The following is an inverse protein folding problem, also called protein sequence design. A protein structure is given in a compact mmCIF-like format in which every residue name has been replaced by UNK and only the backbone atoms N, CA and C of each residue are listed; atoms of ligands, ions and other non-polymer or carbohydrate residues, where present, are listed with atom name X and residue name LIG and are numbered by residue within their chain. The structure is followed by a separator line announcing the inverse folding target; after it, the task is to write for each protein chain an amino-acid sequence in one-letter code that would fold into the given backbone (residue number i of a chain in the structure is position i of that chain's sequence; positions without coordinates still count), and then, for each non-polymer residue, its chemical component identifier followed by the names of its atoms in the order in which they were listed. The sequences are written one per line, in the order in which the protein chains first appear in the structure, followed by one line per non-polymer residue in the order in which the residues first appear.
data_IF_786001519719
#
_entry.id   IF_786001519719
#
_cell.length_a   1.000
_cell.length_b   1.000
_cell.length_c   1.000
_cell.angle_alpha   90.00
_cell.angle_beta   90.00
_cell.angle_gamma   90.00
#
_symmetry.space_group_name_H-M   'P 1'
#
loop_
_entity.id
_entity.type
_entity.pdbx_description
1 polymer ?
#
# COMPACT_ATOMS: atom_id res chain seq x y z
N UNK A 1 -29.46 11.28 -25.22
CA UNK A 1 -28.43 11.44 -24.38
C UNK A 1 -29.01 10.59 -23.39
N UNK A 2 -27.62 9.64 -22.51
CA UNK A 2 -27.67 9.46 -21.20
C UNK A 2 -27.51 10.49 -20.31
N UNK A 3 -28.42 10.02 -18.92
CA UNK A 3 -27.53 11.55 -18.10
C UNK A 3 -26.60 11.10 -17.48
N UNK A 4 -25.61 11.79 -17.48
CA UNK A 4 -24.05 12.00 -16.97
C UNK A 4 -24.49 11.93 -15.43
N UNK A 5 -23.57 11.09 -14.82
CA UNK A 5 -23.62 11.22 -13.28
C UNK A 5 -21.88 11.63 -12.58
N UNK A 6 -21.74 12.26 -11.61
CA UNK A 6 -20.98 12.78 -11.25
C UNK A 6 -20.49 12.32 -9.86
N UNK A 7 -19.72 11.57 -9.30
CA UNK A 7 -19.35 11.01 -7.68
C UNK A 7 -18.59 12.00 -7.11
N UNK A 8 -19.48 12.98 -6.20
CA UNK A 8 -18.68 14.15 -5.05
C UNK A 8 -18.70 13.52 -3.55
N UNK A 9 -17.14 13.77 -3.11
CA UNK A 9 -17.00 13.45 -2.29
C UNK A 9 -16.16 14.76 -1.36
N UNK A 10 -16.81 14.60 0.18
CA UNK A 10 -16.51 16.17 0.60
C UNK A 10 -16.43 15.71 2.01
N UNK A 11 -15.48 16.67 3.60
CA UNK A 11 -15.48 16.08 4.56
C UNK A 11 -17.02 15.76 5.21
N UNK A 12 -18.00 16.52 4.34
CA UNK A 12 -19.09 16.37 5.43
C UNK A 12 -20.10 15.38 4.66
N UNK A 13 -19.42 14.31 3.89
CA UNK A 13 -20.22 13.15 3.33
C UNK A 13 -20.03 13.03 1.92
N UNK A 14 -20.94 12.21 0.95
CA UNK A 14 -21.15 12.35 -0.54
C UNK A 14 -22.23 12.65 -1.28
N UNK A 15 -22.14 13.17 -2.34
CA UNK A 15 -23.38 13.17 -3.33
C UNK A 15 -23.12 13.20 -4.58
N UNK A 16 -24.17 13.26 -5.27
CA UNK A 16 -24.18 13.02 -7.04
C UNK A 16 -24.51 14.42 -7.39
N UNK A 17 -23.94 14.79 -8.60
CA UNK A 17 -23.89 15.23 -9.31
C UNK A 17 -24.87 15.31 -10.92
N UNK A 18 -25.82 15.16 -11.43
CA UNK A 18 -26.93 14.61 -12.27
C UNK A 18 -26.64 15.91 -13.25
N UNK A 19 -26.54 15.47 -14.51
CA UNK A 19 -26.74 15.91 -15.61
C UNK A 19 -27.44 15.71 -16.74
N UNK A 20 -28.39 15.94 -17.09
CA UNK A 20 -29.85 15.19 -17.75
C UNK A 20 -29.43 15.84 -19.62
N UNK A 21 -28.49 16.81 -19.66
CA UNK A 21 -27.90 17.29 -20.59
C UNK A 21 -27.11 18.30 -20.40
N UNK A 22 -26.33 18.70 -21.83
CA UNK A 22 -25.19 19.67 -21.51
C UNK A 22 -25.40 21.04 -21.11
N UNK A 23 -26.95 21.46 -21.41
CA UNK A 23 -27.31 22.23 -21.24
C UNK A 23 -28.27 23.04 -20.15
N UNK A 24 -28.71 21.66 -19.40
CA UNK A 24 -29.46 21.71 -17.98
C UNK A 24 -28.62 22.24 -16.94
N UNK A 25 -29.33 22.98 -15.85
CA UNK A 25 -28.79 22.96 -14.54
C UNK A 25 -28.38 21.76 -13.73
N UNK A 26 -27.29 21.75 -13.39
CA UNK A 26 -26.74 20.29 -12.71
C UNK A 26 -27.81 20.20 -11.49
N UNK A 27 -28.34 18.74 -10.78
CA UNK A 27 -29.29 18.05 -9.74
C UNK A 27 -28.46 17.61 -9.28
N UNK A 28 -28.44 17.97 -7.57
CA UNK A 28 -27.62 17.45 -6.64
C UNK A 28 -28.63 16.21 -6.36
N UNK A 29 -28.20 15.03 -5.68
CA UNK A 29 -28.93 13.85 -4.86
C UNK A 29 -27.94 13.27 -4.20
N UNK A 30 -28.13 13.08 -3.22
CA UNK A 30 -27.57 12.65 -2.01
C UNK A 30 -27.72 13.41 -0.58
N UNK A 31 -26.52 13.16 0.32
CA UNK A 31 -26.27 13.84 1.84
C UNK A 31 -26.60 15.34 1.50
N UNK A 32 -27.23 15.99 2.77
CA UNK A 32 -27.57 17.39 2.41
C UNK A 32 -26.36 18.23 2.63
N UNK A 33 -25.76 17.93 3.78
CA UNK A 33 -24.89 18.43 4.72
C UNK A 33 -23.47 18.36 3.58
N UNK A 34 -23.29 17.15 2.62
CA UNK A 34 -22.29 17.40 1.31
C UNK A 34 -22.74 18.53 0.32
N UNK A 35 -23.91 18.22 0.25
CA UNK A 35 -24.27 19.45 -0.90
C UNK A 35 -24.31 21.00 -0.26
N UNK A 36 -24.82 20.93 1.16
CA UNK A 36 -24.47 22.19 1.50
C UNK A 36 -22.89 22.99 1.87
N UNK A 37 -21.93 21.60 2.36
CA UNK A 37 -20.83 22.22 2.03
C UNK A 37 -20.19 22.53 1.04
N UNK A 38 -20.44 21.74 -0.22
CA UNK A 38 -20.30 21.67 -1.52
C UNK A 38 -20.09 23.56 -2.20
N UNK A 39 -21.44 23.42 -1.72
CA UNK A 39 -22.22 25.02 -2.24
C UNK A 39 -21.58 26.08 -1.50
N UNK A 40 -21.75 26.34 0.11
CA UNK A 40 -21.15 26.95 0.47
C UNK A 40 -19.57 27.33 0.09
N UNK A 41 -18.47 25.62 0.20
CA UNK A 41 -16.80 26.44 -0.50
C UNK A 41 -16.89 27.12 -1.40
N UNK A 42 -17.31 26.51 -2.91
CA UNK A 42 -17.88 26.97 -4.06
C UNK A 42 -17.80 28.75 -3.79
N UNK A 43 -19.40 29.12 -3.47
CA UNK A 43 -19.57 30.28 -3.01
C UNK A 43 -18.51 31.40 -2.56
N UNK A 44 -17.72 30.54 -1.22
CA UNK A 44 -16.90 31.48 -0.42
C UNK A 44 -15.65 31.63 -0.90
N UNK A 45 -14.96 30.62 -1.90
CA UNK A 45 -13.74 30.32 -2.12
C UNK A 45 -13.94 31.07 -3.67
N UNK A 46 -15.09 31.81 -4.23
CA UNK A 46 -15.55 32.59 -5.58
C UNK A 46 -14.34 31.76 -6.91
N UNK A 47 -14.88 30.47 -7.06
CA UNK A 47 -13.88 29.75 -7.91
C UNK A 47 -14.36 30.46 -9.07
N UNK A 48 -12.76 30.40 -10.30
CA UNK A 48 -13.26 30.91 -11.70
C UNK A 48 -13.14 30.09 -11.98
N UNK A 49 -14.34 29.44 -12.86
CA UNK A 49 -14.46 28.76 -14.04
C UNK A 49 -13.75 29.16 -15.36
N UNK A 50 -14.02 28.57 -16.55
CA UNK A 50 -13.74 28.65 -17.86
C UNK A 50 -13.45 30.05 -18.31
N UNK A 51 -12.55 30.25 -18.82
CA UNK A 51 -13.01 31.77 -18.88
C UNK A 51 -12.78 32.74 -17.67
N UNK A 52 -12.73 32.45 -16.82
CA UNK A 52 -12.54 33.91 -15.37
C UNK A 52 -13.98 34.20 -14.79
N UNK A 53 -14.93 33.16 -15.59
CA UNK A 53 -16.17 33.62 -14.75
C UNK A 53 -16.46 32.99 -13.40
N UNK A 54 -17.23 34.16 -12.46
CA UNK A 54 -17.36 33.19 -10.99
C UNK A 54 -18.09 31.79 -10.90
N UNK A 55 -17.95 30.72 -10.59
CA UNK A 55 -18.71 29.80 -11.01
C UNK A 55 -20.02 29.41 -9.92
N UNK A 56 -21.09 29.44 -10.14
CA UNK A 56 -22.77 29.08 -9.71
C UNK A 56 -22.62 28.17 -9.18
N UNK A 57 -22.83 27.29 -7.86
CA UNK A 57 -23.01 25.78 -7.57
C UNK A 57 -24.33 25.77 -7.53
N UNK A 58 -25.17 26.03 -8.62
CA UNK A 58 -26.28 25.92 -9.08
C UNK A 58 -26.54 25.82 -10.42
N UNK A 59 -25.01 26.20 -11.36
CA UNK A 59 -25.26 26.05 -12.47
C UNK A 59 -24.06 25.96 -13.09
N UNK A 60 -22.89 25.03 -12.17
CA UNK A 60 -21.96 24.39 -12.79
C UNK A 60 -21.97 23.29 -13.60
N UNK A 61 -20.97 23.44 -15.06
CA UNK A 61 -20.68 22.54 -16.23
C UNK A 61 -20.42 21.12 -15.75
N UNK A 62 -20.33 20.03 -16.60
CA UNK A 62 -19.25 18.97 -16.20
C UNK A 62 -18.09 19.07 -16.22
N UNK A 63 -17.67 20.26 -17.27
CA UNK A 63 -16.40 20.26 -17.06
C UNK A 63 -15.35 20.83 -16.32
N UNK A 64 -16.45 22.16 -15.84
CA UNK A 64 -16.28 22.95 -14.56
C UNK A 64 -16.48 22.23 -12.86
N UNK A 65 -17.01 21.48 -12.65
CA UNK A 65 -16.97 20.32 -11.47
C UNK A 65 -16.17 20.27 -11.84
N UNK A 66 -15.61 18.58 -12.42
CA UNK A 66 -13.96 18.20 -12.51
C UNK A 66 -12.36 19.13 -12.52
N UNK A 67 -13.02 20.58 -13.58
CA UNK A 67 -11.57 20.90 -13.81
C UNK A 67 -11.02 21.77 -12.77
N UNK A 68 -12.52 22.31 -11.99
CA UNK A 68 -12.21 23.62 -11.24
C UNK A 68 -12.36 23.19 -9.63
N UNK A 69 -13.62 22.69 -9.18
CA UNK A 69 -14.37 22.44 -7.94
C UNK A 69 -12.92 21.12 -7.58
N UNK A 70 -12.04 20.92 -7.32
CA UNK A 70 -11.45 19.29 -6.65
C UNK A 70 -9.85 20.43 -6.36
N UNK A 71 -9.65 21.40 -6.16
CA UNK A 71 -8.19 22.33 -5.58
C UNK A 71 -7.43 21.14 -4.74
N UNK A 72 -6.38 21.45 -4.34
CA UNK A 72 -5.74 20.87 -3.54
C UNK A 72 -6.37 21.80 -2.23
N UNK A 73 -5.95 20.61 -1.10
CA UNK A 73 -6.89 20.99 0.28
C UNK A 73 -8.16 21.00 0.30
N UNK A 74 -8.69 21.27 -0.45
CA UNK A 74 -10.21 21.55 -0.58
C UNK A 74 -10.80 20.52 -0.04
N UNK A 75 -10.48 19.28 0.38
CA UNK A 75 -11.25 18.17 0.74
C UNK A 75 -12.48 17.36 -0.33
N UNK A 76 -12.66 18.10 -1.40
CA UNK A 76 -13.65 17.64 -2.52
C UNK A 76 -12.86 17.15 -3.09
N UNK A 77 -13.49 15.82 -3.32
CA UNK A 77 -13.08 14.87 -4.86
C UNK A 77 -14.14 14.71 -5.76
N UNK A 78 -13.92 15.05 -6.99
CA UNK A 78 -15.28 14.48 -8.16
C UNK A 78 -14.19 13.66 -8.81
N UNK A 79 -15.67 12.48 -8.87
CA UNK A 79 -15.63 11.12 -9.90
C UNK A 79 -16.20 11.75 -10.75
N UNK A 80 -15.62 11.35 -12.28
CA UNK A 80 -16.55 11.71 -13.39
C UNK A 80 -16.84 10.66 -14.11
N UNK A 81 -17.99 10.21 -14.55
CA UNK A 81 -18.52 9.43 -15.71
C UNK A 81 -16.84 8.84 -16.27
N UNK A 82 -16.76 7.30 -16.54
CA UNK A 82 -15.68 6.67 -17.51
C UNK A 82 -15.08 7.44 -18.41
N UNK A 83 -16.49 7.56 -19.67
CA UNK A 83 -16.19 8.26 -20.75
C UNK A 83 -15.62 9.72 -20.82
N UNK A 84 -16.17 10.78 -19.89
CA UNK A 84 -15.48 12.07 -19.40
C UNK A 84 -14.27 11.87 -19.07
N UNK A 85 -13.77 10.73 -17.70
CA UNK A 85 -12.49 10.95 -17.43
C UNK A 85 -11.37 10.62 -18.92
N UNK A 86 -11.26 9.73 -19.57
CA UNK A 86 -10.96 9.73 -20.79
C UNK A 86 -10.86 11.14 -21.76
N UNK A 87 -11.73 11.96 -21.74
CA UNK A 87 -11.51 12.74 -22.66
C UNK A 87 -10.58 14.16 -21.79
N UNK A 88 -11.00 13.88 -20.32
CA UNK A 88 -9.67 14.90 -20.05
C UNK A 88 -8.18 14.41 -19.56
N UNK A 89 -8.29 12.96 -19.84
CA UNK A 89 -6.55 12.73 -19.79
C UNK A 89 -6.35 12.77 -21.36
N UNK A 90 -7.26 13.20 -22.53
CA UNK A 90 -6.78 13.48 -23.40
C UNK A 90 -6.64 15.23 -23.67
N UNK A 91 -7.19 15.72 -22.98
CA UNK A 91 -7.07 17.30 -23.25
C UNK A 91 -5.34 17.59 -22.09
N UNK A 92 -5.48 17.15 -21.31
CA UNK A 92 -4.57 17.12 -20.44
C UNK A 92 -3.12 17.00 -20.86
N UNK A 93 -2.74 15.67 -21.45
CA UNK A 93 -1.79 15.72 -22.39
C UNK A 93 -1.09 16.77 -23.62
N UNK A 94 -2.47 17.56 -23.78
CA UNK A 94 -2.22 18.32 -25.16
C UNK A 94 -1.80 19.71 -24.43
N UNK A 95 -2.34 20.04 -23.32
CA UNK A 95 -1.44 21.40 -22.49
C UNK A 95 -0.32 20.95 -21.47
N UNK A 96 0.18 19.80 -21.20
CA UNK A 96 1.41 19.31 -20.64
C UNK A 96 2.52 20.12 -21.27
N UNK A 97 2.45 20.68 -22.86
CA UNK A 97 3.61 20.75 -23.67
C UNK A 97 3.90 22.44 -22.90
N UNK A 98 3.14 23.42 -23.11
CA UNK A 98 2.98 25.00 -22.56
C UNK A 98 3.53 25.34 -20.94
N UNK A 99 3.06 24.66 -20.24
CA UNK A 99 3.57 25.53 -18.98
C UNK A 99 4.50 24.69 -17.89
N UNK A 100 5.94 25.29 -18.03
CA UNK A 100 6.86 25.48 -16.59
C UNK A 100 6.97 26.59 -16.67
N UNK A 101 6.55 27.31 -15.38
CA UNK A 101 6.99 28.25 -14.77
C UNK A 101 6.04 28.46 -13.65
N UNK A 102 6.42 28.74 -12.20
CA UNK A 102 6.22 29.34 -10.97
C UNK A 102 5.02 28.54 -10.47
N UNK A 103 5.24 29.29 -9.10
CA UNK A 103 6.19 29.47 -8.03
C UNK A 103 5.44 29.21 -6.43
N UNK A 104 6.32 29.03 -5.07
CA UNK A 104 5.74 28.58 -4.48
C UNK A 104 4.76 29.63 -2.97
N UNK A 105 4.36 29.43 -2.66
CA UNK A 105 4.09 29.93 -1.23
C UNK A 105 3.12 29.41 -0.47
N UNK A 106 3.84 29.21 1.31
CA UNK A 106 3.27 29.08 2.30
C UNK A 106 2.29 29.89 2.74
N UNK A 107 1.02 29.17 3.72
CA UNK A 107 1.15 29.40 5.27
C UNK A 107 -0.35 29.11 5.74
N UNK A 108 0.14 28.08 6.90
CA UNK A 108 -0.32 28.23 7.63
C UNK A 108 -1.81 28.87 8.13
N UNK A 109 -2.93 28.74 8.85
CA UNK A 109 -3.30 28.69 10.47
C UNK A 109 -4.42 27.89 10.99
N UNK A 110 -4.37 27.64 12.44
CA UNK A 110 -4.91 26.81 13.18
C UNK A 110 -6.47 27.45 13.62
N UNK A 111 -7.95 26.80 14.23
CA UNK A 111 -7.67 26.27 15.42
C UNK A 111 -9.35 25.60 15.63
N UNK A 112 -10.27 25.14 16.70
CA UNK A 112 -10.06 24.98 18.11
C UNK A 112 -10.80 23.32 18.31
N UNK A 113 -10.52 22.99 19.19
CA UNK A 113 -10.26 22.75 20.87
C UNK A 113 -9.87 21.68 21.31
N UNK A 114 -8.35 22.30 22.17
CA UNK A 114 -7.67 21.84 23.46
C UNK A 114 -6.77 22.95 23.39
N UNK A 115 -6.39 23.75 24.04
CA UNK A 115 -5.69 24.82 23.74
C UNK A 115 -3.93 24.00 23.07
N UNK A 116 -3.77 24.96 22.49
CA UNK A 116 -2.32 23.80 21.34
C UNK A 116 -1.46 23.91 22.27
N UNK A 117 -0.81 24.75 23.46
CA UNK A 117 0.42 24.37 24.20
C UNK A 117 -0.06 23.02 24.99
N UNK A 118 -1.04 22.78 25.43
CA UNK A 118 -1.38 22.04 26.49
C UNK A 118 -1.78 20.14 25.72
N UNK A 119 -1.84 20.60 24.35
CA UNK A 119 -1.97 19.36 23.48
C UNK A 119 -0.66 19.09 23.35
N UNK A 120 0.21 20.18 23.19
CA UNK A 120 1.84 19.65 23.20
C UNK A 120 2.31 19.21 24.09
N UNK A 121 2.01 19.61 25.23
CA UNK A 121 2.46 18.82 26.44
C UNK A 121 2.39 17.58 26.81
N UNK A 122 1.25 17.48 26.46
CA UNK A 122 0.77 15.85 26.37
C UNK A 122 1.64 15.00 25.34
N UNK A 123 1.31 15.46 24.48
CA UNK A 123 2.31 14.99 23.84
C UNK A 123 3.57 14.69 23.60
N UNK A 124 4.63 15.58 24.41
CA UNK A 124 6.13 15.23 24.99
C UNK A 124 5.63 14.07 26.06
N UNK A 125 4.82 14.52 27.07
CA UNK A 125 4.54 13.27 28.16
C UNK A 125 4.63 11.75 27.43
N UNK A 126 3.57 11.97 26.18
CA UNK A 126 3.50 10.38 25.47
C UNK A 126 4.58 9.77 25.20
N UNK A 127 5.71 10.63 24.60
CA UNK A 127 6.81 10.45 23.92
C UNK A 127 7.39 9.97 24.73
N UNK A 128 7.87 10.57 26.14
CA UNK A 128 8.84 10.54 27.18
C UNK A 128 8.02 9.49 27.99
N UNK A 129 6.96 8.75 28.24
CA UNK A 129 6.46 7.87 28.32
C UNK A 129 6.92 6.48 27.70
N UNK A 130 6.90 6.42 26.32
CA UNK A 130 6.98 5.73 25.47
C UNK A 130 8.64 5.26 25.48
N UNK A 131 9.18 6.05 25.48
CA UNK A 131 11.02 6.04 25.37
C UNK A 131 11.39 5.23 26.82
N UNK A 132 10.57 5.69 28.30
CA UNK A 132 10.82 5.00 29.41
C UNK A 132 10.33 3.77 29.26
N UNK A 133 9.50 2.93 28.48
CA UNK A 133 8.72 1.83 28.18
C UNK A 133 9.68 1.07 28.18
N UNK A 134 10.56 1.11 26.96
CA UNK A 134 12.08 -0.07 26.89
C UNK A 134 12.71 -0.04 28.19
N UNK A 135 12.70 0.54 29.37
CA UNK A 135 13.81 1.13 30.43
C UNK A 135 13.05 0.01 31.37
N UNK A 136 11.98 0.06 31.83
CA UNK A 136 11.21 -0.44 32.48
C UNK A 136 11.54 -2.29 32.91
N UNK A 137 11.85 -2.26 34.35
CA UNK A 137 12.07 -3.94 34.45
C UNK A 137 10.85 -4.65 35.46
N UNK A 138 10.38 -4.16 35.59
CA UNK A 138 8.84 -4.57 36.09
C UNK A 138 7.82 -4.81 35.29
N UNK A 139 7.16 -5.69 35.23
CA UNK A 139 5.56 -5.91 34.19
C UNK A 139 4.22 -4.71 35.25
N UNK A 140 4.39 -4.73 36.02
CA UNK A 140 3.64 -3.85 36.97
C UNK A 140 3.95 -2.20 36.67
N UNK A 141 5.60 -2.24 36.56
CA UNK A 141 5.77 -0.70 36.32
C UNK A 141 5.54 -0.36 34.72
N UNK A 142 5.30 -1.02 33.35
CA UNK A 142 4.81 -1.53 32.22
C UNK A 142 3.31 -0.95 32.43
N UNK A 143 2.54 -1.67 33.05
CA UNK A 143 1.93 -2.09 32.78
C UNK A 143 0.71 -0.12 33.69
N UNK A 144 1.55 0.49 34.37
CA UNK A 144 1.39 2.00 34.89
C UNK A 144 1.53 3.14 33.65
N UNK A 145 2.56 2.72 33.04
CA UNK A 145 2.96 3.31 31.83
C UNK A 145 1.86 3.22 30.73
N UNK A 146 1.47 2.29 30.49
CA UNK A 146 0.25 1.96 29.49
C UNK A 146 -0.94 2.81 29.75
N UNK A 147 -1.13 2.32 30.97
CA UNK A 147 -2.39 2.87 31.75
C UNK A 147 -2.68 4.82 31.18
N UNK A 148 -1.05 5.25 31.75
CA UNK A 148 -0.79 6.57 31.63
C UNK A 148 -0.88 7.26 30.08
N UNK A 149 -0.34 6.73 29.23
CA UNK A 149 -0.12 6.90 27.99
C UNK A 149 -2.19 6.60 27.44
N UNK A 150 -2.93 5.52 27.80
CA UNK A 150 -3.92 6.14 27.81
C UNK A 150 -4.97 7.07 28.00
N UNK A 151 -4.73 7.77 29.41
CA UNK A 151 -5.24 8.59 29.73
C UNK A 151 -5.04 9.98 28.99
N UNK A 152 -3.61 9.69 28.15
CA UNK A 152 -3.40 11.33 27.86
C UNK A 152 -3.56 11.03 26.14
N UNK A 153 -4.09 9.54 25.71
CA UNK A 153 -4.80 9.48 24.84
C UNK A 153 -6.29 9.98 24.75
N UNK A 154 -6.93 9.69 26.03
CA UNK A 154 -8.25 10.33 25.80
C UNK A 154 -8.55 11.47 26.35
N UNK A 155 -7.52 12.48 27.00
CA UNK A 155 -7.33 13.68 27.03
C UNK A 155 -7.02 13.99 25.85
N UNK A 156 -6.02 13.93 25.03
CA UNK A 156 -6.37 14.46 23.24
C UNK A 156 -7.52 14.21 22.62
N UNK A 157 -8.51 13.62 22.79
CA UNK A 157 -9.77 13.58 22.02
C UNK A 157 -9.45 12.31 21.24
N UNK A 158 -8.27 11.64 21.43
CA UNK A 158 -8.25 10.27 20.30
C UNK A 158 -8.97 9.22 20.44
N UNK A 159 -10.39 8.91 20.00
CA UNK A 159 -10.96 8.00 20.88
C UNK A 159 -10.60 6.90 20.37
N UNK A 160 -10.36 5.57 21.64
CA UNK A 160 -10.40 4.62 21.66
C UNK A 160 -11.71 4.28 22.13
N UNK A 161 -12.45 3.75 20.87
CA UNK A 161 -13.80 2.52 21.70
C UNK A 161 -13.47 2.05 22.62
N UNK A 162 -14.60 2.85 23.75
CA UNK A 162 -14.67 1.47 24.59
C UNK A 162 -16.17 2.36 26.20
N UNK A 163 -17.33 1.78 25.46
CA UNK A 163 -17.95 1.16 26.96
C UNK A 163 -19.03 2.45 27.17
N UNK A 164 -20.41 1.88 26.22
CA UNK A 164 -21.88 2.14 26.76
C UNK A 164 -22.87 0.92 26.08
N UNK A 165 -22.88 -0.08 26.66
CA UNK A 165 -23.65 -0.78 26.69
C UNK A 165 -23.25 -1.99 25.37
N UNK A 166 -23.61 -3.00 26.04
CA UNK A 166 -23.69 -4.36 25.61
C UNK A 166 -23.67 -4.96 23.81
N UNK A 167 -22.10 -4.75 23.34
CA UNK A 167 -21.52 -6.13 22.21
C UNK A 167 -20.44 -6.45 22.62
N UNK A 168 -20.00 -7.99 22.49
CA UNK A 168 -18.68 -8.16 22.92
C UNK A 168 -18.16 -8.02 21.54
N UNK A 169 -16.68 -7.59 21.77
CA UNK A 169 -15.42 -7.03 20.69
C UNK A 169 -15.89 -7.86 19.22
N UNK A 170 -16.82 -7.30 18.39
CA UNK A 170 -16.35 -7.63 17.01
C UNK A 170 -14.82 -7.72 16.73
N UNK A 171 -14.17 -8.84 16.21
CA UNK A 171 -13.00 -8.62 15.58
C UNK A 171 -13.69 -7.68 13.70
N UNK A 172 -12.20 -7.33 12.89
CA UNK A 172 -12.66 -6.77 12.21
C UNK A 172 -13.49 -7.53 10.91
N UNK A 173 -13.32 -8.79 10.92
CA UNK A 173 -14.16 -9.52 10.42
C UNK A 173 -15.40 -9.90 10.84
N UNK A 174 -16.20 -9.03 11.66
CA UNK A 174 -17.69 -9.38 12.05
C UNK A 174 -18.04 -10.39 13.07
N UNK A 175 -16.79 -11.27 13.37
CA UNK A 175 -16.93 -12.50 14.56
C UNK A 175 -17.07 -12.03 15.65
N UNK A 176 -18.36 -12.88 16.18
CA UNK A 176 -18.16 -12.77 17.81
C UNK A 176 -17.42 -14.14 18.39
N UNK A 177 -16.15 -12.91 19.68
CA UNK A 177 -15.72 -14.21 20.27
C UNK A 177 -16.02 -14.18 21.93
N UNK A 178 -15.98 -15.31 22.30
CA UNK A 178 -15.84 -15.63 23.74
C UNK A 178 -15.26 -14.80 24.49
N UNK A 179 -15.31 -15.03 26.01
CA UNK A 179 -14.79 -14.25 27.18
C UNK A 179 -13.30 -14.45 27.06
N UNK A 180 -13.05 -15.36 26.35
CA UNK A 180 -11.16 -15.44 26.70
C UNK A 180 -10.48 -15.41 25.13
N UNK A 181 -11.10 -14.79 24.29
CA UNK A 181 -10.73 -14.03 23.15
C UNK A 181 -10.70 -15.11 21.99
N UNK A 182 -11.17 -16.01 21.99
CA UNK A 182 -11.47 -17.34 20.95
C UNK A 182 -12.47 -17.45 20.04
N UNK A 183 -12.64 -17.93 18.84
CA UNK A 183 -13.92 -17.82 18.27
C UNK A 183 -14.92 -18.87 18.56
N UNK A 184 -15.73 -19.29 17.86
CA UNK A 184 -17.10 -20.40 18.09
C UNK A 184 -16.38 -21.88 18.00
N UNK A 185 -14.97 -21.97 17.10
CA UNK A 185 -14.13 -22.99 16.64
C UNK A 185 -13.26 -23.13 18.15
N UNK A 186 -12.99 -22.51 18.92
CA UNK A 186 -12.51 -22.51 20.11
C UNK A 186 -10.85 -22.33 19.45
N UNK A 187 -10.57 -21.07 18.67
CA UNK A 187 -9.31 -20.86 18.02
C UNK A 187 -9.63 -19.12 18.11
N UNK A 188 -8.02 -19.04 18.41
CA UNK A 188 -7.65 -17.92 18.74
C UNK A 188 -7.01 -16.90 17.87
N UNK A 189 -8.00 -16.47 16.73
CA UNK A 189 -7.39 -15.68 16.18
C UNK A 189 -6.09 -14.45 16.18
N UNK A 190 -5.43 -14.40 15.15
CA UNK A 190 -4.43 -13.12 14.82
C UNK A 190 -3.84 -13.27 13.25
N UNK A 191 -3.24 -12.36 12.88
CA UNK A 191 -2.40 -12.58 11.53
C UNK A 191 -1.15 -13.32 11.88
N UNK A 192 -0.35 -13.31 11.14
CA UNK A 192 0.76 -14.05 10.90
C UNK A 192 1.85 -13.35 11.31
N UNK A 193 2.10 -11.74 10.88
CA UNK A 193 2.58 -10.76 11.77
C UNK A 193 2.29 -11.09 13.80
N UNK A 194 1.11 -11.01 13.97
CA UNK A 194 1.30 -10.99 15.54
C UNK A 194 1.45 -12.60 16.31
N UNK A 195 1.07 -13.84 15.49
CA UNK A 195 2.10 -15.00 15.30
C UNK A 195 3.30 -14.73 15.78
N UNK A 196 4.06 -14.41 14.27
CA UNK A 196 5.43 -14.05 14.75
C UNK A 196 6.09 -13.57 15.71
N UNK A 197 5.10 -12.60 16.38
CA UNK A 197 5.60 -11.40 17.31
C UNK A 197 5.81 -12.46 18.91
N UNK A 198 4.69 -13.98 18.70
CA UNK A 198 5.30 -14.88 19.95
C UNK A 198 6.53 -15.37 19.76
N UNK A 199 6.96 -15.75 20.94
CA UNK A 199 8.58 -16.19 21.60
C UNK A 199 8.14 -17.95 20.86
N UNK A 200 9.09 -18.42 20.59
CA UNK A 200 9.19 -20.06 19.94
C UNK A 200 9.18 -20.51 20.80
N UNK A 201 9.00 -20.35 22.56
CA UNK A 201 8.62 -21.02 23.34
C UNK A 201 7.18 -20.96 24.11
N UNK A 202 6.80 -19.51 23.48
CA UNK A 202 5.23 -19.94 23.92
C UNK A 202 3.91 -20.29 22.52
N UNK A 203 4.74 -20.63 21.18
CA UNK A 203 4.15 -21.21 20.38
C UNK A 203 4.72 -22.83 19.37
N UNK A 204 3.89 -23.62 19.01
CA UNK A 204 4.20 -24.94 18.71
C UNK A 204 2.74 -25.17 17.50
N UNK A 205 2.81 -26.68 16.98
CA UNK A 205 2.09 -27.14 16.23
C UNK A 205 1.36 -28.56 16.91
N UNK A 206 -0.09 -28.70 16.33
CA UNK A 206 -0.44 -29.89 16.97
C UNK A 206 0.08 -30.70 15.80
N UNK A 207 -0.48 -32.20 16.20
CA UNK A 207 -0.10 -33.32 15.17
C UNK A 207 -0.31 -32.76 13.64
N UNK A 208 -1.87 -32.60 13.67
CA UNK A 208 -2.53 -31.76 12.43
C UNK A 208 -1.75 -30.76 11.60
N UNK A 209 -1.07 -30.27 12.47
CA UNK A 209 -0.31 -29.02 11.48
C UNK A 209 -0.72 -27.51 11.61
N UNK A 210 -1.61 -27.92 12.60
CA UNK A 210 -2.85 -26.26 13.14
C UNK A 210 -1.54 -26.13 14.41
N UNK A 211 -1.22 -24.33 13.83
CA UNK A 211 -0.47 -23.54 14.68
C UNK A 211 -1.26 -23.54 16.27
N UNK A 212 -0.16 -23.27 17.32
CA UNK A 212 -0.85 -23.54 18.60
C UNK A 212 0.09 -22.01 19.07
N UNK A 213 -0.54 -21.49 20.13
CA UNK A 213 0.13 -20.30 20.86
C UNK A 213 -0.33 -20.98 22.82
N UNK A 214 0.25 -20.06 23.69
CA UNK A 214 -0.20 -20.27 25.02
C UNK A 214 -0.72 -18.93 25.56
N UNK A 215 -1.80 -19.09 26.27
CA UNK A 215 -2.99 -17.95 26.02
C UNK A 215 -3.08 -17.96 27.74
N UNK A 216 -3.28 -17.22 28.31
CA UNK A 216 -3.67 -16.96 29.97
C UNK A 216 -5.31 -17.55 29.42
N UNK A 217 -5.94 -17.99 29.70
CA UNK A 217 -7.55 -18.58 29.99
C UNK A 217 -7.83 -18.74 31.69
N UNK A 218 -8.75 -18.00 32.21
CA UNK A 218 -9.32 -18.30 34.05
C UNK A 218 -8.39 -18.25 34.93
N UNK A 219 -6.52 -17.80 34.64
CA UNK A 219 -5.89 -17.45 35.14
C UNK A 219 -4.98 -18.67 35.22
N UNK A 220 -4.67 -19.70 34.35
CA UNK A 220 -4.23 -20.77 34.17
C UNK A 220 -3.59 -20.30 32.69
N UNK A 221 -2.24 -21.02 32.01
CA UNK A 221 -2.21 -21.03 31.10
C UNK A 221 -2.18 -22.37 30.55
N UNK A 222 -2.61 -22.00 29.34
CA UNK A 222 -3.04 -22.97 28.64
C UNK A 222 -2.49 -22.88 26.85
N UNK A 223 -2.27 -24.32 26.23
CA UNK A 223 -2.26 -24.47 25.14
C UNK A 223 -3.82 -23.54 24.25
N UNK A 224 -3.39 -22.66 23.36
CA UNK A 224 -4.65 -22.49 22.28
C UNK A 224 -3.99 -22.88 21.09
N UNK A 225 -5.07 -23.54 20.10
CA UNK A 225 -5.00 -23.45 18.76
C UNK A 225 -5.52 -22.17 18.23
N UNK A 226 -4.53 -21.57 17.38
CA UNK A 226 -4.40 -20.20 16.79
C UNK A 226 -4.83 -20.23 15.03
N UNK A 227 -5.80 -19.14 14.81
CA UNK A 227 -6.20 -19.21 13.72
C UNK A 227 -5.53 -18.35 12.94
N UNK A 228 -4.68 -18.42 11.51
CA UNK A 228 -4.05 -17.06 11.54
C UNK A 228 -4.86 -16.79 10.11
N UNK A 229 -5.64 -15.30 10.73
CA UNK A 229 -6.63 -14.86 9.85
C UNK A 229 -5.78 -13.99 8.48
N UNK A 230 -4.52 -13.22 8.70
CA UNK A 230 -4.15 -13.42 6.64
C UNK A 230 -3.55 -14.54 6.24
N UNK A 231 -3.17 -15.01 6.65
CA UNK A 231 -3.56 -16.75 6.17
C UNK A 231 -4.36 -17.48 5.58
N UNK A 232 -4.27 -16.79 5.04
CA UNK A 232 -5.84 -16.70 3.09
C UNK A 232 -5.15 -17.93 3.08
N UNK A 233 -5.72 -19.12 3.40
CA UNK A 233 -6.37 -19.96 2.33
C UNK A 233 -5.85 -20.73 1.23
N UNK A 234 -4.76 -21.38 1.05
CA UNK A 234 -4.25 -22.19 0.19
C UNK A 234 -4.96 -23.40 0.35
N UNK A 235 -6.46 -22.64 -0.90
CA UNK A 235 -7.28 -23.42 -0.79
C UNK A 235 -8.18 -23.02 -2.18
N UNK A 236 -8.46 -23.35 -3.74
CA UNK A 236 -9.05 -23.50 -4.83
C UNK A 236 -9.77 -21.57 -4.55
N UNK A 237 -9.33 -20.98 -5.62
CA UNK A 237 -10.32 -19.95 -6.92
C UNK A 237 -11.28 -19.25 -6.04
N UNK A 238 -10.52 -18.20 -5.24
CA UNK A 238 -11.16 -16.92 -5.30
C UNK A 238 -10.67 -16.13 -6.56
N UNK A 239 -11.06 -16.38 -7.36
CA UNK A 239 -10.78 -15.98 -9.07
C UNK A 239 -11.26 -14.68 -8.78
N UNK A 240 -10.18 -13.34 -9.21
CA UNK A 240 -9.78 -12.21 -8.85
C UNK A 240 -10.69 -11.45 -9.58
N UNK A 241 -12.08 -10.82 -9.76
CA UNK A 241 -12.37 -9.70 -10.51
C UNK A 241 -12.26 -8.77 -11.21
N UNK A 242 -13.04 -8.46 -12.22
CA UNK A 242 -12.37 -7.26 -12.91
C UNK A 242 -12.30 -5.74 -12.07
N UNK A 243 -13.32 -6.01 -11.12
CA UNK A 243 -13.40 -4.91 -9.90
C UNK A 243 -12.47 -4.80 -8.87
N UNK A 244 -12.17 -5.97 -8.83
CA UNK A 244 -10.76 -6.16 -7.89
C UNK A 244 -9.46 -5.50 -8.50
N UNK A 245 -9.31 -6.04 -10.36
CA UNK A 245 -8.12 -5.41 -11.27
C UNK A 245 -8.48 -3.79 -11.23
N UNK A 246 -9.42 -3.51 -11.25
CA UNK A 246 -9.56 -2.04 -11.04
C UNK A 246 -9.35 -1.41 -10.11
N UNK A 247 -9.84 -1.93 -8.65
CA UNK A 247 -9.19 -1.55 -7.66
C UNK A 247 -7.83 -1.29 -6.96
N UNK A 248 -6.67 -1.81 -8.02
CA UNK A 248 -5.37 -2.01 -7.79
C UNK A 248 -4.81 -1.72 -9.18
N UNK A 249 -5.18 -1.29 -9.71
CA UNK A 249 -4.81 -0.31 -10.73
C UNK A 249 -4.05 0.82 -10.81
N UNK A 250 -4.81 1.50 -10.03
CA UNK A 250 -3.75 3.10 -9.62
C UNK A 250 -2.48 2.70 -8.51
N UNK A 251 -2.12 1.64 -8.37
CA UNK A 251 -0.93 1.40 -7.59
C UNK A 251 -0.44 0.81 -8.23
N UNK A 252 -0.88 -0.29 -9.60
CA UNK A 252 -0.07 -0.75 -10.51
C UNK A 252 0.68 0.35 -11.33
N UNK A 253 -0.29 1.37 -11.86
CA UNK A 253 0.28 2.54 -12.69
C UNK A 253 1.78 3.28 -12.24
N UNK A 254 1.98 3.33 -10.98
CA UNK A 254 2.68 3.46 -10.22
C UNK A 254 4.21 2.69 -10.52
N UNK A 255 4.40 1.71 -10.59
CA UNK A 255 4.89 1.30 -10.76
C UNK A 255 5.53 0.32 -11.75
N UNK A 256 4.54 -0.29 -12.83
CA UNK A 256 4.53 -0.76 -13.98
C UNK A 256 4.10 0.06 -15.25
N UNK A 257 4.46 0.18 -16.26
CA UNK A 257 5.10 0.49 -17.43
C UNK A 257 4.20 0.56 -18.42
N UNK A 258 3.35 1.88 -18.94
CA UNK A 258 2.07 1.92 -19.73
C UNK A 258 1.62 1.21 -20.74
N UNK A 259 3.02 0.93 -21.75
CA UNK A 259 3.07 0.01 -22.47
C UNK A 259 2.76 -1.55 -22.31
N UNK A 260 3.54 -1.96 -20.78
CA UNK A 260 3.28 -3.33 -19.99
C UNK A 260 1.71 -3.54 -19.14
N UNK A 261 1.37 -2.54 -19.09
CA UNK A 261 0.09 -2.45 -18.34
C UNK A 261 -1.38 -2.82 -19.68
N UNK A 262 -0.52 -2.18 -20.90
CA UNK A 262 -1.82 -2.08 -21.97
C UNK A 262 -1.83 -3.70 -22.28
N UNK A 263 -0.54 -4.07 -22.38
CA UNK A 263 -0.52 -5.79 -23.03
C UNK A 263 -0.90 -6.79 -22.08
N UNK A 264 -0.85 -6.46 -20.78
CA UNK A 264 -1.59 -7.03 -19.42
C UNK A 264 -3.24 -6.67 -20.02
N UNK A 265 -3.37 -5.61 -20.38
CA UNK A 265 -5.02 -5.43 -20.35
C UNK A 265 -5.61 -5.64 -21.30
N UNK A 266 -5.11 -5.57 -22.67
CA UNK A 266 -5.91 -5.96 -24.21
C UNK A 266 -5.74 -7.27 -23.62
N UNK A 267 -5.49 -8.64 -23.04
CA UNK A 267 -5.54 -9.97 -23.01
C UNK A 267 -6.50 -10.15 -21.63
N UNK A 268 -7.08 -9.41 -21.09
CA UNK A 268 -7.89 -9.83 -19.73
C UNK A 268 -9.07 -10.34 -19.87
N UNK A 269 -9.34 -10.56 -21.53
CA UNK A 269 -10.76 -10.45 -22.11
C UNK A 269 -10.63 -12.10 -22.77
N UNK A 270 -9.20 -12.26 -23.05
CA UNK A 270 -8.84 -13.68 -23.73
C UNK A 270 -8.81 -14.90 -22.90
N UNK A 271 -8.42 -16.16 -23.45
CA UNK A 271 -8.39 -17.41 -22.76
C UNK A 271 -7.61 -17.33 -21.52
N UNK A 272 -6.70 -16.37 -21.32
CA UNK A 272 -5.83 -16.07 -20.37
C UNK A 272 -6.00 -14.63 -19.52
N UNK A 273 -7.46 -14.53 -19.25
CA UNK A 273 -7.89 -13.54 -18.61
C UNK A 273 -7.61 -13.63 -17.42
N UNK A 274 -8.45 -14.67 -16.46
CA UNK A 274 -8.32 -15.16 -15.61
C UNK A 274 -7.02 -14.73 -14.89
N UNK A 275 -6.12 -15.54 -15.58
CA UNK A 275 -4.39 -16.05 -14.93
C UNK A 275 -4.14 -14.38 -14.80
N UNK A 276 -4.31 -13.46 -15.98
CA UNK A 276 -4.09 -11.97 -15.74
C UNK A 276 -4.39 -11.10 -14.48
N UNK A 277 -5.99 -11.30 -14.46
CA UNK A 277 -6.43 -10.81 -13.35
C UNK A 277 -5.78 -10.97 -12.38
N UNK A 278 -5.67 -12.36 -11.83
CA UNK A 278 -5.02 -12.64 -10.77
C UNK A 278 -3.51 -12.35 -10.34
N UNK A 279 -3.06 -12.54 -11.59
CA UNK A 279 -1.89 -11.94 -11.32
C UNK A 279 -1.15 -10.70 -10.95
N UNK A 280 -2.01 -9.75 -11.81
CA UNK A 280 -2.35 -8.17 -11.22
C UNK A 280 -2.78 -7.84 -9.85
N UNK A 281 -3.37 -8.62 -9.40
CA UNK A 281 -3.97 -8.42 -7.66
C UNK A 281 -2.99 -9.10 -7.21
N UNK A 282 -2.14 -10.03 -7.49
CA UNK A 282 -0.91 -10.50 -6.95
C UNK A 282 -0.14 -9.91 -6.53
N UNK A 283 0.66 -8.84 -8.03
CA UNK A 283 1.87 -8.35 -7.82
C UNK A 283 0.98 -6.93 -6.79
N UNK A 284 0.18 -6.54 -7.14
CA UNK A 284 -0.35 -5.50 -6.31
C UNK A 284 -0.30 -5.45 -5.08
N UNK A 285 -0.57 -6.90 -4.20
CA UNK A 285 -0.55 -6.63 -2.97
C UNK A 285 0.92 -7.01 -2.57
N UNK A 286 1.69 -7.39 -3.17
CA UNK A 286 3.36 -7.80 -3.28
C UNK A 286 3.31 -6.24 -2.62
N UNK A 287 3.46 -5.38 -3.82
CA UNK A 287 3.74 -4.11 -3.79
C UNK A 287 3.06 -2.92 -2.16
N UNK A 288 1.81 -3.28 -2.24
CA UNK A 288 0.66 -2.99 -1.36
C UNK A 288 1.62 -2.92 0.79
N UNK A 289 2.33 -4.66 0.37
CA UNK A 289 2.71 -5.40 1.50
C UNK A 289 4.67 -5.16 1.77
N UNK A 290 5.03 -4.79 0.74
CA UNK A 290 6.42 -4.87 0.76
C UNK A 290 6.63 -3.28 1.37
N UNK A 291 7.95 -3.57 2.16
CA UNK A 291 8.33 -2.52 3.49
C UNK A 291 8.43 -1.28 2.66
N UNK A 292 8.23 0.02 3.52
CA UNK A 292 8.87 1.42 3.03
C UNK A 292 10.10 1.56 3.28
N UNK A 293 10.56 2.81 2.84
CA UNK A 293 12.07 3.18 2.78
C UNK A 293 12.14 3.06 4.55
N UNK A 294 13.94 2.51 4.79
CA UNK A 294 13.98 2.29 6.19
C UNK A 294 13.45 1.09 7.03
N UNK A 295 12.75 0.24 6.23
CA UNK A 295 11.94 -1.12 6.47
C UNK A 295 12.60 -1.90 6.82
N UNK A 296 13.66 -2.01 6.17
CA UNK A 296 14.68 -3.26 6.17
C UNK A 296 16.32 -2.53 6.51
N UNK A 297 16.52 -1.38 7.45
CA UNK A 297 17.40 -0.76 7.22
C UNK A 297 18.44 -1.89 8.24
N UNK A 298 19.77 -2.21 7.99
CA UNK A 298 20.45 -2.77 8.84
C UNK A 298 20.59 -4.33 8.36
N UNK A 299 19.50 -4.79 7.54
CA UNK A 299 19.32 -5.75 7.03
C UNK A 299 20.33 -6.26 6.06
N UNK A 300 21.56 -5.59 5.56
CA UNK A 300 22.41 -5.76 4.49
C UNK A 300 21.61 -7.07 3.34
N UNK A 301 23.04 -7.38 3.07
CA UNK A 301 22.47 -9.07 2.21
C UNK A 301 20.86 -9.73 2.39
N UNK A 302 20.68 -9.42 4.07
CA UNK A 302 19.56 -10.18 4.29
C UNK A 302 18.12 -9.28 3.84
N UNK A 303 18.26 -8.51 3.61
CA UNK A 303 17.42 -7.27 3.28
C UNK A 303 16.73 -8.14 1.74
N UNK A 304 14.93 -8.31 1.71
CA UNK A 304 14.04 -9.06 0.65
C UNK A 304 14.30 -7.91 -0.09
N UNK A 305 14.34 -8.33 -1.51
CA UNK A 305 13.58 -7.97 -2.77
C UNK A 305 12.61 -8.51 -3.21
N UNK A 306 11.59 -7.42 -3.00
CA UNK A 306 10.32 -8.23 -3.36
C UNK A 306 9.73 -7.82 -4.75
N UNK A 307 10.25 -6.87 -5.79
CA UNK A 307 10.03 -6.35 -7.16
C UNK A 307 11.37 -7.05 -7.78
N UNK A 308 11.34 -6.89 -8.88
CA UNK A 308 12.76 -7.14 -9.67
C UNK A 308 12.19 -6.39 -11.26
N UNK A 309 13.13 -5.79 -12.04
CA UNK A 309 12.59 -5.00 -13.01
C UNK A 309 14.07 -5.22 -13.86
N UNK A 310 14.01 -5.65 -15.03
CA UNK A 310 14.87 -5.37 -15.86
C UNK A 310 14.33 -5.30 -17.85
N UNK A 311 15.20 -5.27 -18.16
CA UNK A 311 15.97 -4.52 -19.62
C UNK A 311 17.26 -4.73 -20.23
N UNK A 312 17.17 -5.49 -21.30
CA UNK A 312 18.43 -6.12 -21.75
C UNK A 312 19.49 -7.10 -20.44
N UNK A 313 20.43 -6.45 -20.25
CA UNK A 313 21.57 -7.08 -19.46
C UNK A 313 21.55 -6.29 -18.05
N UNK A 314 20.52 -5.67 -18.06
CA UNK A 314 20.70 -4.93 -16.47
C UNK A 314 19.38 -5.65 -15.62
N UNK A 315 19.37 -5.48 -14.91
CA UNK A 315 18.65 -6.06 -13.70
C UNK A 315 18.51 -4.81 -12.26
N UNK A 316 16.89 -4.87 -11.56
CA UNK A 316 17.09 -3.58 -10.51
C UNK A 316 16.11 -4.57 -9.72
N UNK A 317 16.56 -4.66 -8.48
CA UNK A 317 16.17 -5.68 -7.60
C UNK A 317 15.41 -4.64 -6.60
N UNK A 318 14.13 -4.40 -6.18
CA UNK A 318 13.23 -3.35 -5.06
C UNK A 318 13.22 -3.85 -4.26
N UNK A 319 13.88 -3.61 -3.01
CA UNK A 319 13.60 -3.75 -1.68
C UNK A 319 12.75 -3.41 -1.02
N UNK A 320 12.66 -2.17 -0.87
CA UNK A 320 11.71 -0.85 -0.03
C UNK A 320 11.32 -0.10 -1.13
N UNK A 321 10.04 0.72 -1.22
CA UNK A 321 9.17 1.36 -1.62
C UNK A 321 9.06 2.62 -0.91
N UNK A 322 8.38 4.00 -1.55
CA UNK A 322 8.51 4.97 -0.92
C UNK A 322 7.58 5.03 0.09
N UNK A 323 8.37 6.12 0.95
CA UNK A 323 7.50 6.21 2.50
C UNK A 323 6.51 6.95 2.28
N UNK A 324 6.56 8.28 1.17
CA UNK A 324 5.65 8.76 1.39
C UNK A 324 4.73 8.60 0.03
N UNK A 325 3.33 9.48 0.29
CA UNK A 325 2.03 8.64 -0.50
C UNK A 325 2.23 8.63 -2.28
N UNK A 326 3.34 9.61 -2.95
CA UNK A 326 3.45 9.27 -4.44
C UNK A 326 4.58 8.40 -4.73
N UNK A 327 4.97 7.47 -5.14
CA UNK A 327 6.06 6.25 -5.53
C UNK A 327 6.86 7.22 -6.62
N UNK A 328 7.87 8.21 -5.82
CA UNK A 328 9.07 8.92 -6.71
C UNK A 328 10.40 8.13 -6.22
N UNK A 329 10.57 7.87 -5.42
CA UNK A 329 11.57 6.78 -4.90
C UNK A 329 11.42 5.10 -4.28
N UNK A 330 12.37 4.29 -4.54
CA UNK A 330 12.42 3.14 -4.17
C UNK A 330 14.03 3.32 -3.97
N UNK A 331 14.07 1.72 -3.06
CA UNK A 331 15.50 1.35 -2.53
C UNK A 331 16.27 0.03 -2.90
N UNK A 332 17.22 -0.41 -3.66
CA UNK A 332 17.02 -1.56 -3.83
C UNK A 332 18.59 -1.47 -4.41
N UNK A 333 18.56 -2.65 -5.53
CA UNK A 333 20.34 -2.98 -5.59
C UNK A 333 20.05 -2.84 -7.23
N UNK A 334 20.51 -2.17 -8.22
CA UNK A 334 20.86 -2.12 -9.14
C UNK A 334 22.16 -2.68 -10.04
N UNK A 335 22.08 -3.69 -10.40
CA UNK A 335 23.06 -4.77 -11.14
C UNK A 335 22.86 -4.20 -12.57
N UNK A 336 23.62 -3.38 -13.42
CA UNK A 336 23.61 -2.87 -14.47
C UNK A 336 24.56 -3.84 -15.60
N UNK A 337 25.82 -3.87 -15.18
CA UNK A 337 27.02 -4.91 -16.09
C UNK A 337 27.50 -5.95 -15.39
N UNK A 338 26.70 -7.04 -14.11
CA UNK A 338 26.77 -7.84 -13.38
C UNK A 338 28.20 -8.15 -13.16
N UNK A 339 28.21 -6.85 -12.35
CA UNK A 339 29.34 -6.75 -11.04
C UNK A 339 29.32 -6.86 -10.13
N UNK A 340 27.83 -7.15 -9.54
CA UNK A 340 28.08 -7.16 -8.32
C UNK A 340 26.76 -5.97 -7.84
N UNK A 341 26.22 -5.33 -8.57
CA UNK A 341 25.33 -4.22 -8.37
C UNK A 341 25.50 -3.25 -6.90
N UNK A 342 25.33 -2.06 -7.35
CA UNK A 342 25.01 -1.04 -5.96
C UNK A 342 23.69 -1.07 -5.27
N UNK A 343 23.58 -0.82 -4.44
CA UNK A 343 22.34 -0.65 -3.42
C UNK A 343 22.33 1.15 -3.12
N UNK A 344 21.05 1.45 -2.90
CA UNK A 344 20.89 2.54 -3.45
C UNK A 344 19.29 3.36 -3.79
N UNK A 345 18.93 4.54 -3.72
CA UNK A 345 17.98 4.82 -4.75
C UNK A 345 17.61 5.08 -5.52
N UNK A 346 16.94 4.41 -6.14
CA UNK A 346 16.12 3.77 -7.56
C UNK A 346 14.71 4.30 -8.06
N UNK A 347 14.86 5.40 -8.85
CA UNK A 347 14.13 6.18 -9.68
C UNK A 347 12.57 5.72 -10.17
N UNK A 348 12.02 4.72 -9.51
CA UNK A 348 10.87 3.51 -10.34
C UNK A 348 10.30 4.65 -11.96
N UNK A 349 10.06 6.16 -11.45
CA UNK A 349 9.63 7.03 -12.78
C UNK A 349 10.59 7.06 -13.94
N UNK A 350 11.97 7.19 -13.35
CA UNK A 350 12.71 6.86 -14.74
C UNK A 350 12.90 5.82 -14.94
N UNK A 351 12.65 4.53 -14.67
CA UNK A 351 12.61 3.04 -15.13
C UNK A 351 11.57 2.57 -15.93
N UNK A 352 9.84 3.51 -15.98
CA UNK A 352 8.78 3.36 -16.27
C UNK A 352 9.30 4.28 -17.70
N UNK A 353 9.40 5.22 -17.59
CA UNK A 353 9.92 6.60 -18.34
C UNK A 353 10.67 5.85 -19.82
N UNK A 354 11.89 5.01 -19.53
CA UNK A 354 12.89 4.30 -20.11
C UNK A 354 12.08 2.61 -21.06
N UNK A 355 10.89 2.50 -20.41
CA UNK A 355 10.26 1.26 -20.74
C UNK A 355 10.81 0.07 -20.22
N UNK A 356 11.64 0.18 -18.90
CA UNK A 356 11.97 -0.84 -18.44
C UNK A 356 10.81 -1.96 -17.45
N UNK A 357 10.75 -3.31 -18.17
CA UNK A 357 9.68 -3.87 -17.76
C UNK A 357 10.02 -4.56 -16.00
N UNK A 358 8.52 -4.52 -15.43
CA UNK A 358 8.95 -5.05 -14.22
C UNK A 358 8.42 -6.42 -14.12
N UNK A 359 8.95 -7.77 -13.49
CA UNK A 359 8.75 -8.94 -14.04
C UNK A 359 7.68 -9.41 -13.16
N UNK A 360 6.71 -10.00 -13.47
CA UNK A 360 5.74 -10.48 -12.51
C UNK A 360 5.62 -12.44 -12.30
N UNK A 361 7.01 -12.74 -12.19
CA UNK A 361 7.40 -14.28 -12.26
C UNK A 361 8.12 -14.33 -10.99
N UNK A 362 8.72 -12.73 -10.64
CA UNK A 362 9.59 -12.41 -9.32
C UNK A 362 9.12 -13.46 -8.01
N UNK A 363 9.81 -14.12 -7.74
CA UNK A 363 10.05 -14.84 -5.71
C UNK A 363 10.57 -14.13 -5.46
N UNK A 364 9.99 -12.96 -4.24
CA UNK A 364 10.90 -12.36 -3.38
C UNK A 364 12.16 -13.33 -3.17
N UNK A 365 13.01 -12.89 -2.79
CA UNK A 365 14.43 -13.24 -2.30
C UNK A 365 14.92 -12.19 -1.57
N UNK A 366 16.38 -12.74 -0.90
CA UNK A 366 17.16 -12.45 -0.16
C UNK A 366 18.31 -11.36 -1.33
N UNK A 367 18.91 -10.29 -0.96
CA UNK A 367 19.91 -9.19 -1.83
C UNK A 367 21.17 -11.05 -1.65
N UNK A 368 21.49 -11.32 -0.68
CA UNK A 368 22.62 -12.41 -0.63
C UNK A 368 22.60 -13.44 -1.83
N UNK A 369 20.65 -13.95 -1.89
CA UNK A 369 20.85 -15.37 -2.81
C UNK A 369 20.92 -14.53 -4.36
N UNK A 370 20.49 -13.13 -4.45
CA UNK A 370 20.54 -12.77 -5.83
C UNK A 370 21.93 -12.71 -6.20
N UNK A 371 22.79 -12.27 -5.45
CA UNK A 371 24.27 -11.60 -5.57
C UNK A 371 24.94 -13.74 -6.00
N UNK A 372 24.89 -14.40 -4.87
CA UNK A 372 25.46 -15.33 -5.17
C UNK A 372 25.06 -16.08 -6.13
N UNK A 373 23.58 -16.02 -6.92
CA UNK A 373 23.63 -16.64 -8.44
C UNK A 373 23.90 -15.94 -9.69
N UNK A 374 24.38 -14.69 -9.55
CA UNK A 374 25.24 -13.95 -10.18
C UNK A 374 26.60 -13.94 -10.40
N UNK A 375 27.34 -15.06 -9.31
CA UNK A 375 28.34 -15.74 -8.95
C UNK A 375 28.88 -16.81 -9.58
N UNK A 376 27.93 -18.12 -9.97
CA UNK A 376 27.84 -18.95 -10.07
C UNK A 376 27.34 -18.76 -11.99
N UNK A 377 26.89 -18.08 -12.18
CA UNK A 377 26.42 -17.61 -13.50
C UNK A 377 27.80 -16.91 -14.27
N UNK A 378 28.90 -16.24 -13.52
CA UNK A 378 29.97 -15.85 -13.90
C UNK A 378 31.13 -17.00 -14.36
N UNK A 379 31.12 -17.65 -13.25
CA UNK A 379 32.26 -19.11 -13.38
C UNK A 379 31.63 -19.86 -14.62
N UNK A 380 30.31 -20.14 -14.75
CA UNK A 380 30.17 -20.75 -15.87
C UNK A 380 30.35 -20.55 -17.56
N UNK A 381 30.76 -19.30 -17.23
CA UNK A 381 31.24 -18.20 -18.79
C UNK A 381 32.81 -18.28 -18.96
N UNK A 382 33.26 -18.47 -17.55
CA UNK A 382 35.23 -18.39 -17.86
C UNK A 382 35.62 -19.34 -17.86
N UNK A 383 34.68 -20.91 -17.14
CA UNK A 383 34.98 -22.37 -17.57
C UNK A 383 35.02 -22.72 -18.81
N UNK A 384 34.78 -22.59 -19.98
CA UNK A 384 34.18 -23.31 -21.25
C UNK A 384 34.90 -24.47 -21.28
N UNK A 385 35.10 -25.11 -19.77
CA UNK A 385 35.73 -26.76 -19.46
C UNK A 385 34.64 -27.60 -19.60
N UNK A 386 34.42 -28.47 -20.44
CA UNK A 386 33.18 -29.36 -20.24
C UNK A 386 33.92 -30.18 -19.25
N UNK A 387 33.21 -31.21 -18.03
CA UNK A 387 33.16 -31.95 -17.21
C UNK A 387 34.17 -33.06 -17.18
N UNK A 388 34.25 -33.24 -18.91
CA UNK A 388 34.87 -34.15 -19.79
C UNK A 388 36.71 -34.10 -19.82
N UNK A 389 36.30 -32.80 -19.70
CA UNK A 389 38.10 -32.43 -20.04
C UNK A 389 38.97 -32.15 -18.55
N UNK A 390 38.46 -32.28 -17.06
CA UNK A 390 38.67 -32.35 -15.89
C UNK A 390 38.70 -33.47 -15.86
N UNK A 391 38.29 -35.28 -16.24
CA UNK A 391 38.49 -36.21 -16.00
C UNK A 391 39.49 -37.03 -16.75
N UNK A 392 40.12 -36.01 -17.89
CA UNK A 392 41.18 -36.43 -18.89
C UNK A 392 42.82 -35.67 -17.73
N UNK A 393 42.49 -34.55 -17.49
CA UNK A 393 44.14 -34.25 -16.56
C UNK A 393 44.22 -34.93 -15.60
N UNK A 394 43.66 -36.04 -15.20
CA UNK A 394 44.32 -36.62 -14.05
C UNK A 394 44.05 -38.10 -14.02
N UNK A 395 44.72 -38.62 -15.36
CA UNK A 395 45.27 -39.88 -15.90
C UNK A 395 46.55 -39.98 -16.41
N UNK A 396 47.49 -38.87 -16.77
CA UNK A 396 48.31 -39.31 -17.59
C UNK A 396 49.97 -38.99 -15.99
N UNK A 397 49.66 -39.02 -14.86
CA UNK A 397 50.86 -38.68 -14.29
C UNK A 397 50.72 -40.18 -13.65
N UNK A 398 50.56 -41.41 -13.75
CA UNK A 398 51.23 -42.78 -13.19
C UNK A 398 51.64 -43.62 -14.14
N UNK A 399 52.64 -44.15 -13.95
CA UNK A 399 53.15 -45.39 -14.55
C UNK A 399 53.77 -45.71 -16.74
N UNK A 400 54.64 -45.50 -17.06
CA UNK A 400 56.02 -45.91 -16.47
C UNK A 400 56.89 -45.42 -17.69
N UNK A 401 58.27 -45.66 -17.14
CA UNK A 401 59.54 -46.58 -17.97
C UNK A 401 59.29 -47.58 -19.06
#
# INVERSE_FOLDING_TARGET
MNAETYQIITPAGAFSAVFDDKESPVKYQGDELAIAFFKNWVDINQINGEHGHLLDSNDVQPFELYGFCQPEGSGIIVLPPFDDLMDFEAENKINEQDTKESDDMQNNITLDAVSGTEKLRLAREAGDIRATLSAAKSGLEKLKLVKRIKEIRDLLGVSSVTAGGGLLHASNDGIELDKNGLDSDGMWRMTRSEYNKIHKDYKGTMPDGVPTALKLINGATTIVPVKITDELLVNEETKSTMADVNKVMPILKQFVGGSQLSAFTSDIRGEEGQFIKDKLVEIATIIQNMPQTYGQDGMGDKAIAYLHYFKGSADWYITEKDMEAEQLQAFGLAELFGDGGELGYISIQELIGINVELDFYWTPKTIGEIKEKNQESQFDQVEGKTVQDRLNETVDNDDSN
#
